data_IF_594777431895
#
_entry.id   IF_594777431895
#
_cell.length_a   1.000
_cell.length_b   1.000
_cell.length_c   1.000
_cell.angle_alpha   90.00
_cell.angle_beta   90.00
_cell.angle_gamma   90.00
#
_symmetry.space_group_name_H-M   'P 1'
#
loop_
_entity.id
_entity.type
_entity.pdbx_description
1 polymer ?
#
# COMPACT_ATOMS: atom_id res chain seq x y z
N UNK A 1 -37.33 43.33 3.66
CA UNK A 1 -35.94 43.72 3.70
C UNK A 1 -35.31 43.61 1.89
N UNK A 2 -35.40 45.09 1.63
CA UNK A 2 -34.82 44.97 0.00
C UNK A 2 -33.41 45.50 0.50
N UNK A 3 -32.60 44.13 0.43
CA UNK A 3 -30.85 44.71 0.39
C UNK A 3 -30.52 45.38 -0.76
N UNK A 4 -29.93 46.52 -0.38
CA UNK A 4 -29.15 47.54 -1.32
C UNK A 4 -28.37 46.57 -2.75
N UNK A 5 -27.96 47.09 -3.98
CA UNK A 5 -27.48 46.01 -4.81
C UNK A 5 -26.46 45.70 -4.12
N UNK A 6 -25.06 46.83 -3.72
CA UNK A 6 -23.84 47.28 -3.45
C UNK A 6 -23.66 45.75 -2.10
N UNK A 7 -24.59 45.61 -1.28
CA UNK A 7 -24.38 44.94 0.09
C UNK A 7 -24.66 43.65 -0.53
N UNK A 8 -25.69 43.37 -1.30
CA UNK A 8 -26.00 42.07 -1.88
C UNK A 8 -24.94 41.42 -2.71
N UNK A 9 -24.32 42.14 -3.77
CA UNK A 9 -22.62 41.86 -4.45
C UNK A 9 -21.60 41.32 -3.21
N UNK A 10 -21.56 42.19 -2.39
CA UNK A 10 -20.41 41.74 -1.36
C UNK A 10 -20.63 40.93 -0.44
N UNK A 11 -21.98 40.54 -0.09
CA UNK A 11 -22.34 38.99 0.74
C UNK A 11 -21.71 37.81 -0.40
N UNK A 12 -22.76 38.02 -1.37
CA UNK A 12 -22.38 36.87 -2.78
C UNK A 12 -21.23 37.15 -3.08
N UNK A 13 -20.04 37.76 -2.94
CA UNK A 13 -18.77 37.29 -3.16
C UNK A 13 -17.71 36.96 -2.72
N UNK A 14 -18.20 37.80 -0.94
CA UNK A 14 -17.80 36.72 -0.09
C UNK A 14 -18.26 35.48 0.34
N UNK A 15 -19.50 34.55 0.22
CA UNK A 15 -19.57 33.63 -0.17
C UNK A 15 -19.16 32.77 -0.96
N UNK A 16 -19.41 33.18 -2.01
CA UNK A 16 -18.27 32.40 -3.24
C UNK A 16 -16.55 32.12 -2.45
N UNK A 17 -15.91 33.57 -2.46
CA UNK A 17 -15.07 33.41 -1.43
C UNK A 17 -14.49 31.92 -0.41
N UNK A 18 -15.55 31.98 0.38
CA UNK A 18 -15.62 30.91 1.64
C UNK A 18 -15.97 29.83 0.65
N UNK A 19 -16.78 29.63 -0.06
CA UNK A 19 -17.38 28.56 -0.81
C UNK A 19 -15.74 27.83 -1.57
N UNK A 20 -15.39 28.89 -2.16
CA UNK A 20 -14.12 28.15 -3.24
C UNK A 20 -13.12 27.76 -1.65
N UNK A 21 -12.40 28.34 -1.00
CA UNK A 21 -11.44 28.63 -0.24
C UNK A 21 -11.69 26.78 0.65
N UNK A 22 -13.14 26.73 0.73
CA UNK A 22 -13.26 25.27 1.92
C UNK A 22 -13.10 24.12 0.82
N UNK A 23 -13.68 24.35 -0.49
CA UNK A 23 -13.44 23.58 -1.76
C UNK A 23 -12.00 23.09 -1.84
N UNK A 24 -11.36 24.40 -2.54
CA UNK A 24 -9.82 24.05 -2.47
C UNK A 24 -9.30 23.35 -1.39
N UNK A 25 -9.73 23.71 -0.17
CA UNK A 25 -9.04 22.96 1.35
C UNK A 25 -9.05 21.48 1.04
N UNK A 26 -10.74 21.17 0.95
CA UNK A 26 -10.61 19.67 0.74
C UNK A 26 -9.80 19.34 -0.42
N UNK A 27 -9.37 19.63 -1.19
CA UNK A 27 -9.16 19.56 -2.68
C UNK A 27 -7.96 19.00 -2.22
N UNK A 28 -6.66 19.70 -1.37
CA UNK A 28 -5.78 19.56 -0.79
C UNK A 28 -5.39 18.19 -0.21
N UNK A 29 -4.39 17.86 -0.92
CA UNK A 29 -3.96 15.83 -0.04
C UNK A 29 -3.64 16.30 1.65
N UNK A 30 -4.95 15.44 1.90
CA UNK A 30 -4.23 15.06 3.55
C UNK A 30 -3.31 14.79 3.92
N UNK A 31 -2.40 15.06 5.08
CA UNK A 31 -1.45 14.47 5.85
C UNK A 31 -1.10 12.89 5.74
N UNK A 32 -2.58 12.18 5.65
CA UNK A 32 -2.31 11.02 5.65
C UNK A 32 -3.09 10.51 4.78
N UNK A 33 -3.20 10.63 3.17
CA UNK A 33 -4.17 10.46 2.39
C UNK A 33 -3.24 9.26 1.81
N UNK A 34 -4.10 8.15 1.88
CA UNK A 34 -3.34 6.82 1.24
C UNK A 34 -2.73 5.89 2.12
N UNK A 35 -2.53 6.51 3.42
CA UNK A 35 -1.90 5.42 4.30
C UNK A 35 -3.02 4.57 5.33
N UNK A 36 -2.11 3.44 5.26
CA UNK A 36 -2.87 2.25 5.30
C UNK A 36 -2.03 1.15 5.68
N UNK A 37 -2.11 0.38 6.88
CA UNK A 37 -1.48 -0.91 7.36
C UNK A 37 -2.24 -2.51 7.31
N UNK A 38 -1.63 -3.28 6.94
CA UNK A 38 -2.66 -4.52 6.70
C UNK A 38 -1.26 -5.95 6.52
N UNK A 39 -2.01 -6.87 6.98
CA UNK A 39 -0.96 -7.97 7.03
C UNK A 39 -1.79 -9.04 6.26
N UNK A 40 -1.15 -10.05 5.77
CA UNK A 40 -1.79 -11.76 5.59
C UNK A 40 -0.33 -12.58 5.50
N UNK A 41 -1.55 -13.59 5.90
CA UNK A 41 0.08 -15.23 5.24
C UNK A 41 -0.23 -15.71 4.31
N UNK A 42 0.92 -15.77 3.63
CA UNK A 42 1.19 -16.21 1.95
C UNK A 42 2.08 -17.18 1.74
N UNK A 43 1.49 -18.56 1.54
CA UNK A 43 2.71 -19.41 0.92
C UNK A 43 3.10 -19.22 -0.80
N UNK A 44 4.29 -18.61 -0.91
CA UNK A 44 4.52 -18.78 -2.25
C UNK A 44 5.42 -20.14 -2.79
N UNK A 45 4.91 -20.60 -3.66
CA UNK A 45 5.57 -21.95 -4.42
C UNK A 45 6.12 -20.90 -5.36
N UNK A 46 7.53 -21.28 -5.81
CA UNK A 46 8.13 -20.84 -7.40
C UNK A 46 7.88 -22.17 -8.42
N UNK A 47 7.49 -21.33 -9.71
CA UNK A 47 7.15 -22.10 -10.81
C UNK A 47 8.36 -22.85 -11.04
N UNK A 48 8.45 -24.26 -11.78
CA UNK A 48 9.36 -24.96 -11.80
C UNK A 48 10.65 -25.21 -10.78
N UNK A 49 9.79 -24.37 -9.18
CA UNK A 49 11.05 -25.28 -8.37
C UNK A 49 10.38 -26.47 -7.54
N UNK A 50 11.39 -27.60 -7.21
CA UNK A 50 9.94 -28.73 -6.80
C UNK A 50 10.24 -28.30 -4.77
N UNK A 51 11.04 -27.54 -4.65
CA UNK A 51 11.32 -27.38 -3.17
C UNK A 51 11.27 -26.42 -2.05
N UNK A 52 11.53 -25.34 -3.00
CA UNK A 52 11.29 -23.77 -2.80
C UNK A 52 9.98 -23.19 -2.90
N UNK A 53 10.17 -22.82 -1.49
CA UNK A 53 9.01 -21.50 -1.26
C UNK A 53 9.21 -21.17 -0.24
N UNK A 54 8.38 -20.06 -0.06
CA UNK A 54 8.63 -19.18 1.03
C UNK A 54 7.23 -18.99 1.79
N UNK A 55 6.83 -19.49 3.02
CA UNK A 55 5.76 -19.58 4.03
C UNK A 55 5.95 -18.35 5.05
N UNK A 56 5.18 -17.58 4.83
CA UNK A 56 5.33 -16.35 5.94
C UNK A 56 4.37 -15.12 6.37
N UNK A 57 4.54 -14.70 6.72
CA UNK A 57 3.37 -13.42 7.17
C UNK A 57 4.10 -12.34 6.91
N UNK A 58 3.28 -11.28 5.79
CA UNK A 58 3.71 -10.54 5.10
C UNK A 58 2.59 -9.36 5.57
N UNK A 59 3.47 -8.11 5.94
CA UNK A 59 3.25 -7.03 6.72
C UNK A 59 3.54 -5.97 5.60
N UNK A 60 2.23 -5.30 5.17
CA UNK A 60 2.13 -4.18 4.46
C UNK A 60 2.00 -2.57 5.51
N UNK A 61 2.94 -1.23 5.45
CA UNK A 61 2.90 0.09 5.82
C UNK A 61 2.98 0.94 5.12
N UNK A 62 1.98 1.62 4.14
CA UNK A 62 2.04 2.38 3.39
C UNK A 62 1.28 3.90 4.72
N UNK A 63 2.72 4.47 4.74
CA UNK A 63 2.62 5.73 5.88
C UNK A 63 2.55 6.92 5.43
N UNK A 64 2.63 7.99 6.05
CA UNK A 64 2.60 9.47 5.99
C UNK A 64 3.53 9.95 4.81
N UNK A 65 3.25 11.20 4.10
CA UNK A 65 4.32 11.32 3.05
C UNK A 65 4.98 10.61 2.28
N UNK A 66 4.30 9.44 1.46
CA UNK A 66 4.57 8.79 0.66
C UNK A 66 5.39 7.86 0.92
N UNK A 67 5.84 7.61 1.92
CA UNK A 67 6.62 6.49 2.72
C UNK A 67 5.86 5.06 2.93
N UNK A 68 7.21 4.15 2.81
CA UNK A 68 6.27 2.86 2.92
C UNK A 68 7.29 1.77 3.60
N UNK A 69 6.64 0.50 3.94
CA UNK A 69 7.40 -0.49 3.98
C UNK A 69 7.02 -2.08 4.40
N UNK A 70 7.34 -3.04 3.94
CA UNK A 70 6.70 -3.68 3.92
C UNK A 70 7.63 -5.43 4.54
N UNK A 71 7.59 -5.83 5.06
CA UNK A 71 8.04 -6.76 6.55
C UNK A 71 7.58 -7.73 6.01
N UNK A 72 8.48 -9.33 5.43
CA UNK A 72 8.47 -10.72 5.20
C UNK A 72 9.27 -11.14 6.23
N UNK A 73 8.22 -12.04 6.76
CA UNK A 73 8.39 -13.17 8.35
C UNK A 73 7.94 -14.10 7.91
N UNK A 74 8.90 -15.46 7.92
CA UNK A 74 9.01 -16.80 8.29
C UNK A 74 9.62 -17.62 7.73
N UNK A 75 9.46 -18.70 7.00
CA UNK A 75 10.54 -19.65 6.73
C UNK A 75 10.96 -19.81 5.55
N UNK A 76 11.77 -20.27 4.52
CA UNK A 76 11.99 -20.66 3.21
C UNK A 76 11.92 -22.22 3.48
N UNK A 77 11.26 -22.88 2.40
CA UNK A 77 11.95 -24.08 2.50
C UNK A 77 12.58 -24.29 1.17
N UNK A 78 13.48 -25.41 1.13
CA UNK A 78 14.67 -25.30 0.30
C UNK A 78 15.59 -26.66 0.15
N UNK A 79 16.14 -26.89 -0.99
CA UNK A 79 16.77 -28.34 -0.54
C UNK A 79 18.11 -28.39 0.50
N UNK A 80 18.65 -27.12 1.01
CA UNK A 80 18.66 -26.61 2.67
C UNK A 80 18.34 -27.00 3.58
N UNK A 81 17.10 -27.24 3.48
CA UNK A 81 16.07 -27.55 4.71
C UNK A 81 15.11 -25.84 5.06
N UNK A 82 14.56 -25.94 5.83
CA UNK A 82 13.78 -24.91 6.52
C UNK A 82 14.95 -23.55 7.10
N UNK A 83 14.68 -22.72 6.47
CA UNK A 83 15.53 -21.62 6.74
C UNK A 83 14.83 -20.03 7.28
N UNK A 84 15.25 -19.66 8.15
CA UNK A 84 14.38 -18.08 8.97
C UNK A 84 14.44 -17.45 7.82
N UNK A 85 13.19 -16.41 7.40
CA UNK A 85 13.23 -15.70 6.64
C UNK A 85 12.97 -14.21 7.56
N UNK A 86 13.51 -13.09 7.21
CA UNK A 86 12.98 -11.93 8.21
C UNK A 86 13.52 -11.17 7.47
N UNK A 87 12.69 -9.89 6.79
CA UNK A 87 13.40 -9.49 5.23
C UNK A 87 12.26 -8.05 5.41
N UNK A 88 13.18 -7.10 5.14
CA UNK A 88 12.87 -5.57 5.46
C UNK A 88 12.58 -4.96 4.74
N UNK A 89 11.43 -4.03 4.10
CA UNK A 89 11.57 -3.71 2.71
C UNK A 89 11.00 -1.87 2.92
N UNK A 90 12.21 -0.87 2.38
CA UNK A 90 11.45 0.49 2.31
C UNK A 90 11.07 1.04 1.32
N UNK A 91 10.28 1.68 1.11
CA UNK A 91 9.54 2.23 -0.30
C UNK A 91 9.34 3.52 -0.38
N UNK A 92 9.46 4.44 -1.70
CA UNK A 92 8.80 5.51 -1.52
C UNK A 92 7.16 5.16 -2.42
N UNK A 93 6.37 5.92 -2.39
CA UNK A 93 4.84 5.81 -2.94
C UNK A 93 4.17 6.73 -3.53
N UNK A 94 3.25 6.47 -4.25
CA UNK A 94 2.51 7.13 -4.49
C UNK A 94 1.19 6.79 -4.39
N UNK A 95 -0.19 7.66 -4.01
CA UNK A 95 -1.56 6.58 -4.22
C UNK A 95 -2.86 7.64 -4.56
N UNK A 96 -4.02 7.21 -5.77
CA UNK A 96 -4.89 7.71 -5.89
C UNK A 96 -6.37 6.88 -5.36
N UNK A 97 -6.90 7.88 -4.41
CA UNK A 97 -8.24 7.35 -4.26
C UNK A 97 -9.29 7.26 -5.79
N UNK A 98 -9.77 5.90 -5.63
CA UNK A 98 -10.90 5.79 -7.14
C UNK A 98 -11.81 5.64 -6.89
N UNK A 99 -12.51 4.81 -5.70
CA UNK A 99 -13.71 5.24 -5.34
C UNK A 99 -13.17 5.18 -3.36
N UNK A 100 -14.57 5.54 -2.82
CA UNK A 100 -14.93 4.41 -1.79
C UNK A 100 -14.66 3.21 -1.27
N UNK A 101 -14.03 2.10 -1.87
CA UNK A 101 -13.63 0.55 -1.75
C UNK A 101 -12.70 0.22 -2.42
N UNK A 102 -11.62 1.79 -3.22
CA UNK A 102 -11.20 0.96 -4.13
C UNK A 102 -9.72 2.46 -4.54
N UNK A 103 -8.43 1.99 -4.26
CA UNK A 103 -7.47 3.16 -3.83
C UNK A 103 -6.22 2.18 -4.96
N UNK A 104 -5.42 3.30 -5.75
CA UNK A 104 -4.45 2.39 -6.74
C UNK A 104 -2.81 2.80 -5.94
N UNK A 105 -1.72 2.36 -5.75
CA UNK A 105 -0.82 2.52 -4.98
C UNK A 105 0.39 2.30 -6.08
N UNK A 106 0.93 3.30 -6.24
CA UNK A 106 2.23 3.43 -7.26
C UNK A 106 3.66 3.37 -6.39
N UNK A 107 4.25 2.25 -6.21
CA UNK A 107 5.77 1.93 -5.15
C UNK A 107 6.71 2.27 -6.33
N UNK A 108 7.67 2.77 -5.82
CA UNK A 108 9.00 3.01 -6.29
C UNK A 108 10.01 3.37 -5.13
N UNK A 109 11.28 2.92 -5.95
CA UNK A 109 12.52 3.14 -5.19
C UNK A 109 12.42 2.47 -4.28
N UNK A 110 12.13 1.01 -4.06
CA UNK A 110 12.18 0.20 -2.84
C UNK A 110 13.62 -0.15 -2.64
N UNK A 111 13.95 -0.72 -1.22
CA UNK A 111 15.50 -1.48 -0.78
C UNK A 111 15.29 -2.13 0.18
N UNK A 112 15.87 -3.43 -0.40
CA UNK A 112 15.69 -4.60 0.90
C UNK A 112 16.90 -4.80 1.82
N UNK A 113 16.17 -4.95 2.94
CA UNK A 113 17.48 -5.73 3.80
C UNK A 113 17.24 -6.78 5.12
N UNK A 114 18.37 -7.41 5.08
CA UNK A 114 17.91 -9.12 5.76
C UNK A 114 18.28 -8.13 7.32
N UNK A 115 17.06 -9.19 8.15
CA UNK A 115 17.49 -9.00 9.86
C UNK A 115 18.44 -9.79 10.07
N UNK A 116 19.37 -9.38 11.65
CA UNK A 116 20.34 -10.18 11.68
C UNK A 116 20.29 -11.78 11.98
N UNK A 117 19.17 -12.34 12.03
CA UNK A 117 18.43 -13.92 12.20
C UNK A 117 18.39 -14.45 11.01
N UNK A 118 18.21 -13.61 9.67
CA UNK A 118 17.74 -13.81 8.57
C UNK A 118 18.70 -15.33 7.93
N UNK A 119 18.87 -16.05 8.08
CA UNK A 119 19.12 -17.11 7.12
C UNK A 119 18.54 -17.62 5.85
N UNK A 120 17.77 -16.87 5.21
CA UNK A 120 17.62 -17.60 4.33
C UNK A 120 18.27 -16.83 2.90
N UNK A 121 18.53 -17.61 1.63
CA UNK A 121 19.01 -16.98 0.52
C UNK A 121 18.42 -15.65 -0.39
N UNK A 122 19.50 -14.80 -0.21
CA UNK A 122 18.89 -13.59 -1.13
C UNK A 122 18.11 -13.68 -2.37
N UNK A 123 18.66 -14.96 -3.19
CA UNK A 123 18.13 -15.48 -4.01
C UNK A 123 16.25 -15.51 -4.31
N UNK A 124 15.93 -16.11 -3.08
CA UNK A 124 14.50 -16.50 -2.55
C UNK A 124 13.84 -15.61 -2.60
N UNK A 125 14.31 -14.55 -1.60
CA UNK A 125 13.21 -12.81 -1.17
C UNK A 125 13.94 -12.76 -2.75
N UNK A 126 14.77 -12.14 -3.76
CA UNK A 126 14.54 -11.55 -5.11
C UNK A 126 13.55 -11.91 -5.74
N UNK A 127 13.29 -13.32 -5.74
CA UNK A 127 12.22 -13.93 -6.69
C UNK A 127 11.31 -13.21 -5.96
N UNK A 128 10.75 -13.89 -4.73
CA UNK A 128 9.36 -13.15 -4.01
C UNK A 128 9.32 -11.89 -4.37
N UNK A 129 10.28 -10.72 -4.51
CA UNK A 129 9.42 -9.36 -5.15
C UNK A 129 9.52 -9.28 -6.49
N UNK A 130 10.14 -9.71 -6.76
CA UNK A 130 9.85 -10.06 -8.57
C UNK A 130 8.77 -10.44 -8.78
N UNK A 131 7.98 -11.31 -8.32
CA UNK A 131 6.74 -12.29 -8.62
C UNK A 131 5.23 -11.02 -7.95
N UNK A 132 5.75 -10.45 -6.79
CA UNK A 132 4.88 -9.28 -6.38
C UNK A 132 5.13 -8.12 -8.06
N UNK A 133 5.96 -8.09 -8.18
CA UNK A 133 6.36 -6.83 -9.11
C UNK A 133 5.68 -7.13 -10.95
N UNK A 134 5.49 -5.90 -11.36
CA UNK A 134 4.86 -6.17 -13.08
C UNK A 134 6.04 -5.95 -13.49
N UNK A 135 7.76 -6.78 -13.67
CA UNK A 135 8.73 -6.89 -14.17
C UNK A 135 9.42 -5.07 -14.71
N UNK A 136 8.53 -3.97 -14.07
CA UNK A 136 9.19 -2.67 -14.58
C UNK A 136 9.85 -2.04 -12.98
N UNK A 137 10.23 -1.06 -13.12
CA UNK A 137 10.91 -0.38 -12.04
C UNK A 137 9.72 0.44 -10.91
N UNK A 138 8.77 0.04 -10.95
CA UNK A 138 7.52 0.29 -9.81
C UNK A 138 6.83 -1.33 -9.56
N UNK A 139 6.22 -0.61 -8.89
CA UNK A 139 5.00 -2.11 -8.32
C UNK A 139 3.74 -1.00 -8.31
N UNK A 140 3.15 -1.39 -9.02
CA UNK A 140 1.22 -1.10 -8.95
C UNK A 140 0.36 -2.27 -8.58
N UNK A 141 0.26 -1.42 -6.75
CA UNK A 141 -0.81 -2.09 -6.06
C UNK A 141 -2.58 -1.85 -6.45
N UNK A 142 -3.31 -2.50 -6.96
CA UNK A 142 -4.90 -2.32 -6.63
C UNK A 142 -5.39 -2.63 -4.74
N UNK A 143 -5.65 -1.85 -4.06
CA UNK A 143 -6.25 -2.26 -3.42
C UNK A 143 -8.03 -1.80 -3.18
N UNK A 144 -8.36 -2.94 -3.40
CA UNK A 144 -9.92 -3.04 -2.91
C UNK A 144 -10.24 -3.65 -2.08
N UNK A 145 -11.51 -2.75 -1.18
CA UNK A 145 -11.93 -3.01 0.12
C UNK A 145 -13.03 -4.45 -0.10
N UNK A 146 -13.01 -5.38 0.88
CA UNK A 146 -13.52 -6.77 0.77
C UNK A 146 -14.90 -6.32 1.94
N UNK A 147 -14.42 -5.85 3.20
CA UNK A 147 -14.98 -5.52 3.98
C UNK A 147 -14.44 -4.81 5.09
N UNK A 148 -15.02 -4.36 5.74
CA UNK A 148 -14.65 -3.12 7.09
C UNK A 148 -12.81 -3.49 8.00
N UNK A 149 -12.82 -4.88 7.27
CA UNK A 149 -11.27 -5.08 7.84
C UNK A 149 -10.79 -6.52 6.82
N UNK A 150 -11.02 -6.17 5.94
CA UNK A 150 -10.06 -6.82 4.81
C UNK A 150 -10.40 -6.51 3.58
N UNK A 151 -9.02 -6.41 2.66
CA UNK A 151 -8.62 -6.13 1.17
C UNK A 151 -7.80 -7.05 0.66
N UNK A 152 -8.95 -6.89 -0.44
CA UNK A 152 -7.81 -7.34 -1.73
C UNK A 152 -6.57 -6.53 -2.20
N UNK A 153 -5.01 -6.93 -1.96
CA UNK A 153 -4.16 -5.96 -3.26
C UNK A 153 -3.87 -6.82 -4.05
N UNK A 154 -3.94 -6.44 -5.33
CA UNK A 154 -3.60 -6.70 -6.46
C UNK A 154 -2.51 -5.92 -7.61
N UNK A 155 -1.95 -6.93 -8.06
CA UNK A 155 -1.11 -6.32 -9.30
C UNK A 155 -2.06 -5.53 -10.54
N UNK A 156 -1.72 -5.12 -11.70
CA UNK A 156 -2.01 -5.23 -12.70
C UNK A 156 -2.58 -6.58 -13.18
N UNK A 157 -1.60 -7.69 -13.17
CA UNK A 157 -1.97 -8.82 -13.90
C UNK A 157 -2.50 -10.00 -12.86
N UNK A 158 -2.76 -9.96 -11.87
CA UNK A 158 -2.68 -11.15 -10.42
C UNK A 158 -3.46 -10.53 -9.20
N UNK A 159 -4.26 -10.94 -9.05
CA UNK A 159 -4.88 -10.86 -7.01
C UNK A 159 -3.60 -11.44 -6.36
N UNK A 160 -3.04 -10.45 -5.57
CA UNK A 160 -1.73 -10.79 -4.68
C UNK A 160 -1.76 -11.29 -3.65
N UNK A 161 -2.70 -10.50 -2.68
CA UNK A 161 -3.20 -11.20 -1.24
C UNK A 161 -4.63 -10.53 -0.79
N UNK A 162 -5.22 -11.36 0.02
CA UNK A 162 -6.12 -10.89 1.20
C UNK A 162 -5.02 -10.43 2.16
N UNK A 163 -5.85 -8.74 2.11
CA UNK A 163 -4.63 -8.44 3.82
C UNK A 163 -5.58 -8.58 4.67
N UNK A 164 -5.53 -8.21 6.24
CA UNK A 164 -6.15 -8.05 7.24
C UNK A 164 -5.57 -6.36 7.54
N UNK A 165 -6.44 -5.48 7.34
CA UNK A 165 -6.17 -4.03 8.08
C UNK A 165 -6.00 -4.32 9.35
N UNK A 166 -4.49 -3.48 9.70
CA UNK A 166 -4.26 -3.48 10.94
C UNK A 166 -5.09 -2.39 11.92
N UNK A 167 -5.07 -2.81 13.66
CA UNK A 167 -5.67 -1.85 14.50
C UNK A 167 -6.11 -0.05 13.98
N UNK A 168 -6.98 0.71 13.51
CA UNK A 168 -6.85 2.07 13.30
C UNK A 168 -6.08 2.11 11.83
N UNK A 169 -6.12 1.09 11.36
CA UNK A 169 -6.08 1.20 9.87
C UNK A 169 -7.12 1.24 9.08
N UNK A 170 -7.32 1.83 7.75
CA UNK A 170 -8.63 2.38 7.07
C UNK A 170 -8.54 2.26 6.14
N UNK A 171 -9.28 2.02 4.55
CA UNK A 171 -8.73 2.52 3.16
C UNK A 171 -9.52 3.39 2.65
N UNK A 172 -9.23 4.90 3.68
CA UNK A 172 -10.00 5.70 2.69
C UNK A 172 -8.91 6.21 1.40
#
# INVERSE_FOLDING_TARGET
MRLAPRPFFALSALAFITAAGLSAWKLLPAENDGAMSCSTKAIMRFENMDKENVNGNIHFNFAAHGKGSMVVEGYTDSAAGWLYLQRYVKFSYTSKRISSTERHYRISRWESSASSIDESPDVIFAYFMREMSDSHDGLFLNAQKLNEKAILLSSINSPLYVCTLKSGSKLD
#
